data_IF_710183203437
#
_entry.id   IF_710183203437
#
_cell.length_a   1.000
_cell.length_b   1.000
_cell.length_c   1.000
_cell.angle_alpha   90.00
_cell.angle_beta   90.00
_cell.angle_gamma   90.00
#
_symmetry.space_group_name_H-M   'P 1'
#
loop_
_entity.id
_entity.type
_entity.pdbx_description
1 polymer ?
#
# COMPACT_ATOMS: atom_id res chain seq x y z
N UNK A 1 -13.96 8.68 -31.99
CA UNK A 1 -14.30 8.09 -31.56
C UNK A 1 -13.40 6.50 -31.41
N UNK A 2 -12.72 6.03 -30.73
CA UNK A 2 -12.01 4.67 -30.75
C UNK A 2 -12.88 3.80 -30.93
N UNK A 3 -12.87 2.82 -31.92
CA UNK A 3 -13.53 1.89 -32.03
C UNK A 3 -12.53 0.05 -32.11
N UNK A 4 -13.36 -0.69 -31.60
CA UNK A 4 -13.12 -2.01 -31.11
C UNK A 4 -11.80 -2.41 -32.03
N UNK A 5 -12.15 -2.16 -33.83
CA UNK A 5 -11.98 -2.45 -34.64
C UNK A 5 -9.76 -1.84 -35.08
N UNK A 6 -9.75 -0.57 -33.88
CA UNK A 6 -8.80 -0.12 -34.06
C UNK A 6 -7.57 -0.43 -32.81
N UNK A 7 -8.58 -1.35 -32.32
CA UNK A 7 -7.19 -1.84 -31.32
C UNK A 7 -6.38 -2.88 -32.03
N UNK A 8 -4.98 -2.98 -30.99
CA UNK A 8 -3.95 -3.93 -31.51
C UNK A 8 -4.93 -5.70 -31.58
N UNK A 9 -4.41 -6.56 -32.51
CA UNK A 9 -4.56 -7.58 -32.83
C UNK A 9 -4.20 -8.60 -31.57
N UNK A 10 -3.15 -8.04 -31.04
CA UNK A 10 -2.81 -8.93 -29.74
C UNK A 10 -3.31 -8.25 -28.51
N UNK A 11 -3.66 -7.18 -28.57
CA UNK A 11 -4.95 -6.71 -27.39
C UNK A 11 -6.18 -7.50 -27.40
N UNK A 12 -6.43 -7.79 -28.32
CA UNK A 12 -8.18 -8.42 -28.81
C UNK A 12 -7.80 -10.12 -28.69
N UNK A 13 -6.90 -10.78 -28.71
CA UNK A 13 -6.61 -12.00 -28.40
C UNK A 13 -5.89 -12.47 -27.13
N UNK A 14 -5.31 -11.60 -26.13
CA UNK A 14 -5.29 -11.38 -24.87
C UNK A 14 -6.36 -12.22 -24.30
N UNK A 15 -6.24 -13.24 -23.53
CA UNK A 15 -6.70 -14.06 -22.76
C UNK A 15 -6.44 -13.54 -20.94
N UNK A 16 -7.37 -13.21 -20.43
CA UNK A 16 -7.09 -13.12 -18.93
C UNK A 16 -7.78 -13.69 -18.08
N UNK A 17 -7.23 -15.00 -17.96
CA UNK A 17 -7.64 -16.05 -16.87
C UNK A 17 -8.30 -15.73 -15.95
N UNK A 18 -7.84 -14.81 -14.95
CA UNK A 18 -7.91 -14.75 -13.51
C UNK A 18 -9.47 -14.04 -13.19
N UNK A 19 -9.63 -13.42 -14.37
CA UNK A 19 -11.07 -12.74 -13.85
C UNK A 19 -12.21 -12.98 -15.30
N UNK A 20 -11.87 -14.46 -15.93
CA UNK A 20 -12.31 -14.92 -17.26
C UNK A 20 -13.80 -15.34 -16.60
N UNK A 21 -14.68 -16.45 -17.88
CA UNK A 21 -15.98 -16.70 -17.94
C UNK A 21 -15.99 -17.10 -16.54
N UNK A 22 -15.18 -17.74 -15.72
CA UNK A 22 -15.46 -18.87 -14.94
C UNK A 22 -16.30 -17.83 -13.35
N UNK A 23 -15.42 -16.87 -13.38
CA UNK A 23 -15.46 -15.72 -12.11
C UNK A 23 -16.86 -14.66 -12.73
N UNK A 24 -16.93 -14.82 -13.71
CA UNK A 24 -18.29 -13.93 -14.12
C UNK A 24 -19.65 -14.86 -13.84
N UNK A 25 -19.53 -16.67 -14.29
CA UNK A 25 -20.59 -17.34 -13.48
C UNK A 25 -20.18 -17.18 -12.19
N UNK A 26 -19.42 -17.07 -11.12
CA UNK A 26 -19.57 -17.18 -10.14
C UNK A 26 -20.12 -16.25 -9.40
N UNK A 27 -20.02 -15.36 -9.80
CA UNK A 27 -20.66 -13.93 -9.40
C UNK A 27 -22.29 -14.39 -9.65
N UNK A 28 -22.91 -14.28 -11.01
CA UNK A 28 -24.30 -14.82 -11.52
C UNK A 28 -24.45 -15.40 -10.39
N UNK A 29 -23.71 -17.38 -10.21
CA UNK A 29 -24.89 -18.04 -8.87
C UNK A 29 -24.31 -17.31 -7.24
N UNK A 30 -23.49 -16.32 -7.00
CA UNK A 30 -23.61 -15.84 -5.29
C UNK A 30 -24.13 -14.21 -5.97
N UNK A 31 -25.11 -13.61 -6.54
CA UNK A 31 -26.36 -13.22 -6.99
C UNK A 31 -27.44 -13.57 -6.76
N UNK A 32 -27.61 -15.20 -7.41
CA UNK A 32 -28.11 -15.90 -6.86
C UNK A 32 -28.59 -16.33 -5.38
N UNK A 33 -27.72 -16.39 -4.82
CA UNK A 33 -27.95 -16.09 -3.72
C UNK A 33 -27.01 -17.65 -3.27
N UNK A 34 -25.89 -18.25 -3.75
CA UNK A 34 -25.46 -19.63 -3.65
C UNK A 34 -24.18 -19.35 -2.79
N UNK A 35 -23.93 -19.84 -2.15
CA UNK A 35 -22.26 -19.28 -1.67
C UNK A 35 -21.18 -20.29 -2.27
N UNK A 36 -20.02 -18.97 -3.20
CA UNK A 36 -19.33 -19.13 -3.59
C UNK A 36 -17.72 -19.22 -3.03
N UNK A 37 -17.14 -20.17 -2.42
CA UNK A 37 -15.35 -19.96 -2.27
C UNK A 37 -14.72 -19.78 -3.23
N UNK A 38 -14.42 -18.91 -3.65
CA UNK A 38 -13.02 -17.73 -4.49
C UNK A 38 -11.80 -18.49 -4.04
N UNK A 39 -10.86 -19.09 -5.12
CA UNK A 39 -9.96 -19.84 -4.64
C UNK A 39 -8.76 -19.44 -5.89
N UNK A 40 -9.00 -18.45 -7.08
CA UNK A 40 -8.46 -17.57 -7.95
C UNK A 40 -7.35 -16.53 -7.73
N UNK A 41 -7.92 -15.81 -6.60
CA UNK A 41 -7.05 -14.67 -6.09
C UNK A 41 -6.93 -15.20 -4.46
N UNK A 42 -5.83 -14.82 -4.05
CA UNK A 42 -5.55 -14.82 -2.33
C UNK A 42 -5.97 -13.47 -1.85
N UNK A 43 -6.69 -13.79 -0.59
CA UNK A 43 -7.74 -12.79 -0.23
C UNK A 43 -7.83 -13.15 1.53
N UNK A 44 -6.12 -12.93 1.74
CA UNK A 44 -6.19 -13.56 3.51
C UNK A 44 -7.40 -12.59 4.72
N UNK A 45 -7.62 -11.21 4.20
CA UNK A 45 -8.43 -10.52 5.22
C UNK A 45 -9.86 -11.26 4.67
N UNK A 46 -10.36 -11.37 3.79
CA UNK A 46 -11.65 -12.18 3.37
C UNK A 46 -11.84 -13.40 4.52
N UNK A 47 -10.62 -14.23 4.68
CA UNK A 47 -10.32 -15.45 5.03
C UNK A 47 -9.80 -15.07 6.73
N UNK A 48 -10.34 -13.86 7.46
CA UNK A 48 -10.32 -13.52 8.70
C UNK A 48 -8.73 -13.10 9.05
N UNK A 49 -8.08 -13.08 8.32
CA UNK A 49 -6.62 -12.12 8.82
C UNK A 49 -7.09 -10.88 9.09
N UNK A 50 -6.29 -10.84 10.44
CA UNK A 50 -6.04 -9.10 10.79
C UNK A 50 -5.78 -8.02 9.80
N UNK A 51 -5.81 -7.44 9.40
CA UNK A 51 -4.80 -6.12 8.72
C UNK A 51 -3.50 -5.68 9.77
N UNK A 52 -2.75 -5.22 8.88
CA UNK A 52 -1.76 -4.65 9.13
C UNK A 52 -1.81 -3.43 9.96
N UNK A 53 -2.18 -3.19 10.97
CA UNK A 53 -2.63 -1.95 11.57
C UNK A 53 -1.98 -0.89 11.75
N UNK A 54 -0.73 -1.04 12.44
CA UNK A 54 0.12 -0.73 13.00
C UNK A 54 0.56 0.80 11.79
N UNK A 55 0.67 0.82 10.53
CA UNK A 55 0.97 1.58 9.13
C UNK A 55 -0.10 2.41 9.01
N UNK A 56 -1.35 1.54 9.38
CA UNK A 56 -2.59 2.37 8.82
C UNK A 56 -3.04 3.68 9.83
N UNK A 57 -2.76 2.96 11.51
CA UNK A 57 -2.48 4.03 12.40
C UNK A 57 -1.39 5.12 12.06
N UNK A 58 -0.45 5.18 11.64
CA UNK A 58 1.06 6.06 11.35
C UNK A 58 0.00 6.83 10.03
N UNK A 59 -0.07 6.62 9.27
CA UNK A 59 -0.87 6.77 7.71
C UNK A 59 -1.91 8.01 8.41
N UNK A 60 -2.91 7.74 9.18
CA UNK A 60 -4.18 8.31 9.56
C UNK A 60 -3.65 9.45 10.27
N UNK A 61 -2.51 9.58 11.39
CA UNK A 61 -2.43 10.52 11.54
C UNK A 61 -1.02 11.38 11.25
N UNK A 62 -0.52 11.13 10.22
CA UNK A 62 0.89 11.95 9.34
C UNK A 62 -0.44 12.60 7.65
N UNK A 63 -1.28 12.36 8.03
CA UNK A 63 -2.72 12.45 6.44
C UNK A 63 -3.20 13.47 7.67
N UNK A 64 -3.12 13.28 8.70
CA UNK A 64 -4.36 14.34 9.30
C UNK A 64 -3.99 14.57 10.47
N UNK A 65 -2.75 15.62 10.97
CA UNK A 65 -2.16 15.61 11.92
C UNK A 65 -3.07 16.49 13.49
N UNK A 66 -3.75 16.79 12.88
CA UNK A 66 -5.00 17.08 13.97
C UNK A 66 -5.79 16.06 14.61
N UNK A 67 -5.57 15.24 14.52
CA UNK A 67 -5.65 13.74 15.10
C UNK A 67 -4.77 13.58 16.36
N UNK A 68 -3.44 14.51 16.26
CA UNK A 68 -2.55 14.32 17.27
C UNK A 68 -2.81 15.03 18.82
N UNK A 69 -3.73 15.98 18.59
CA UNK A 69 -4.34 16.67 19.51
C UNK A 69 -5.12 15.31 20.75
N UNK A 70 -5.79 14.21 20.00
CA UNK A 70 -5.76 13.38 21.22
C UNK A 70 -5.81 11.78 20.72
N UNK A 71 -4.35 12.03 20.06
CA UNK A 71 -3.83 10.28 19.92
C UNK A 71 -3.49 9.49 20.72
N UNK A 72 -3.17 9.85 21.87
CA UNK A 72 -2.62 9.61 22.94
C UNK A 72 -3.61 8.25 23.96
N UNK A 73 -4.72 8.68 23.45
CA UNK A 73 -6.19 7.88 23.52
C UNK A 73 -6.37 6.53 22.82
N UNK A 74 -6.44 7.03 21.48
CA UNK A 74 -7.22 6.58 20.36
C UNK A 74 -5.22 5.41 19.71
N UNK A 75 -4.64 5.96 19.88
CA UNK A 75 -3.71 5.21 19.40
C UNK A 75 -2.46 4.39 20.46
N UNK A 76 -1.80 3.30 20.25
CA UNK A 76 -0.74 2.78 20.41
C UNK A 76 0.44 4.20 20.73
N UNK A 77 1.21 4.19 22.04
CA UNK A 77 2.59 5.03 22.44
C UNK A 77 3.33 5.40 20.92
N UNK A 78 4.00 4.03 20.25
CA UNK A 78 4.69 4.01 19.13
C UNK A 78 4.52 4.24 18.57
N UNK A 79 3.30 3.99 18.30
CA UNK A 79 2.44 4.28 16.54
C UNK A 79 2.44 6.46 16.49
N UNK A 80 1.92 6.62 17.66
CA UNK A 80 2.29 8.26 18.17
C UNK A 80 3.56 8.94 17.84
N UNK A 81 4.18 8.53 18.42
CA UNK A 81 6.02 8.83 18.43
C UNK A 81 6.51 8.64 17.30
N UNK A 82 6.43 7.51 16.64
CA UNK A 82 6.41 7.18 14.95
C UNK A 82 6.13 8.37 14.38
N UNK A 83 4.39 8.49 14.04
CA UNK A 83 3.79 9.88 13.35
C UNK A 83 4.14 10.91 13.65
N UNK A 84 4.62 11.51 15.23
CA UNK A 84 5.50 12.78 15.15
C UNK A 84 7.03 12.95 14.63
N UNK A 85 7.61 12.00 14.88
CA UNK A 85 8.89 11.73 14.47
C UNK A 85 8.63 11.91 12.71
N UNK A 86 7.83 11.74 12.30
CA UNK A 86 7.66 11.32 10.40
C UNK A 86 7.45 13.07 10.23
N UNK A 87 6.27 14.13 11.05
CA UNK A 87 5.80 15.10 10.79
C UNK A 87 6.74 15.78 11.32
N UNK A 88 7.70 15.97 11.88
CA UNK A 88 8.90 16.35 12.95
C UNK A 88 9.98 16.76 11.58
N UNK A 89 10.27 15.95 10.88
CA UNK A 89 11.44 15.25 9.48
C UNK A 89 10.75 15.78 8.88
N UNK A 90 9.69 15.95 8.20
CA UNK A 90 9.01 16.22 6.79
C UNK A 90 8.03 17.42 7.16
N UNK A 91 8.42 18.83 7.90
CA UNK A 91 7.69 19.63 8.28
C UNK A 91 6.25 20.30 7.06
N UNK A 92 6.32 20.07 5.59
CA UNK A 92 5.87 20.24 4.65
C UNK A 92 4.62 19.28 4.53
N UNK A 93 4.48 18.58 5.16
CA UNK A 93 3.60 17.30 5.37
C UNK A 93 3.69 16.55 4.55
N UNK A 94 2.27 15.84 3.81
CA UNK A 94 1.74 14.79 2.88
C UNK A 94 1.61 15.92 1.86
N UNK A 95 1.76 15.03 0.29
CA UNK A 95 1.17 16.15 -0.87
C UNK A 95 2.29 16.88 -1.09
N UNK A 96 3.26 17.97 -0.94
CA UNK A 96 4.28 18.94 -1.20
C UNK A 96 4.91 17.67 -1.62
N UNK A 97 6.01 18.20 -3.07
CA UNK A 97 6.76 17.80 -4.21
C UNK A 97 7.77 17.48 -3.09
N UNK A 98 8.75 16.20 -3.35
CA UNK A 98 10.11 16.05 -2.80
C UNK A 98 11.37 16.42 -3.16
N UNK A 99 12.50 15.58 -2.68
CA UNK A 99 13.58 14.66 -3.62
C UNK A 99 12.97 13.82 -4.48
N UNK A 100 13.91 14.19 -6.21
CA UNK A 100 13.39 13.00 -7.15
C UNK A 100 13.87 11.70 -6.90
N UNK A 101 14.77 11.36 -5.53
CA UNK A 101 15.24 10.33 -5.00
C UNK A 101 14.02 9.94 -3.97
N UNK A 102 13.72 10.79 -3.56
CA UNK A 102 12.58 10.08 -2.15
C UNK A 102 13.50 10.83 -0.66
N UNK A 103 12.39 11.59 -0.11
CA UNK A 103 13.08 11.63 1.15
C UNK A 103 14.26 11.76 1.96
N UNK A 104 15.05 12.26 2.40
CA UNK A 104 16.06 12.06 2.92
C UNK A 104 16.12 11.10 3.93
N UNK A 105 15.44 11.21 4.84
CA UNK A 105 15.57 10.78 6.26
C UNK A 105 15.17 9.06 5.87
N UNK A 106 13.98 9.19 5.31
CA UNK A 106 13.13 7.60 4.42
C UNK A 106 14.46 7.08 4.03
N UNK A 107 15.33 7.13 3.21
CA UNK A 107 16.14 6.51 2.59
C UNK A 107 17.23 6.61 3.60
N UNK A 108 17.53 7.28 4.80
CA UNK A 108 18.27 6.39 5.55
C UNK A 108 17.88 6.07 6.10
N UNK A 109 16.75 5.69 6.50
CA UNK A 109 16.04 4.60 7.51
C UNK A 109 16.06 3.47 6.67
N UNK A 110 15.56 3.39 5.04
CA UNK A 110 15.97 2.18 4.24
C UNK A 110 17.55 1.48 4.64
N UNK A 111 18.34 2.51 4.56
CA UNK A 111 19.97 2.05 4.29
C UNK A 111 20.44 1.54 5.64
N UNK A 112 20.00 2.08 6.60
CA UNK A 112 19.91 1.66 8.05
C UNK A 112 19.31 0.09 8.14
N UNK A 113 18.07 0.20 7.80
CA UNK A 113 18.11 -1.16 7.98
C UNK A 113 18.33 -2.41 7.74
N UNK A 114 19.10 -1.82 5.96
CA UNK A 114 19.66 -2.95 4.92
C UNK A 114 20.88 -3.08 5.91
N UNK A 115 21.93 -2.18 6.50
CA UNK A 115 22.61 -2.38 7.15
C UNK A 115 22.79 -3.28 8.18
N UNK A 116 21.73 -3.13 8.94
CA UNK A 116 21.98 -4.26 10.48
C UNK A 116 21.11 -5.39 9.76
N UNK A 117 20.65 -5.29 9.19
CA UNK A 117 19.64 -7.18 8.27
C UNK A 117 21.20 -8.13 7.96
N UNK A 118 22.02 -6.99 7.10
CA UNK A 118 23.28 -7.97 6.12
C UNK A 118 24.35 -7.57 7.01
N UNK A 119 24.40 -6.56 8.16
CA UNK A 119 26.28 -7.14 8.42
C UNK A 119 26.71 -6.23 7.51
N UNK A 120 26.58 -5.34 6.19
CA UNK A 120 27.47 -4.72 5.50
C UNK A 120 26.60 -3.12 5.23
N UNK A 121 27.41 -2.17 5.32
CA UNK A 121 27.25 -0.88 5.37
C UNK A 121 26.50 -0.76 4.19
N UNK A 122 25.16 0.14 3.72
CA UNK A 122 24.63 0.69 3.02
C UNK A 122 24.55 2.14 2.96
N UNK A 123 24.21 2.76 1.36
CA UNK A 123 24.88 3.91 1.48
C UNK A 123 23.33 4.70 0.81
N UNK A 124 22.89 5.50 1.75
CA UNK A 124 21.50 6.11 1.86
C UNK A 124 21.65 6.74 -0.19
N UNK A 125 22.53 6.88 -0.78
CA UNK A 125 22.45 7.47 -1.78
C UNK A 125 21.89 7.04 -3.12
N UNK A 126 21.96 5.63 -2.88
CA UNK A 126 21.60 4.26 -3.71
C UNK A 126 20.29 3.61 -3.16
N UNK A 127 19.56 4.53 -1.92
CA UNK A 127 18.25 4.16 -2.66
C UNK A 127 17.17 5.44 -3.03
N UNK A 128 16.54 4.69 -3.36
CA UNK A 128 15.26 5.62 -4.63
C UNK A 128 14.13 4.84 -4.49
N UNK A 129 13.43 5.92 -4.06
CA UNK A 129 11.66 5.71 -3.60
C UNK A 129 10.89 6.29 -4.62
N UNK A 130 10.10 5.02 -4.92
CA UNK A 130 9.42 5.42 -6.39
C UNK A 130 7.74 5.20 -5.74
#
# INVERSE_FOLDING_TARGET
MITIQQLSDKLLRAEYAVRGPIVIRAQELEAQGRKIIYCNIGNPQALKQPPLTFMRQILSLVEYPELLTKAQELYPKDVVERARDILTKNPSGTGAYTQSAGIPFIRKAVADFIANRDGIPANPANVILT
#
